data_IF_472547061795
#
_entry.id   IF_472547061795
#
_cell.length_a   1.000
_cell.length_b   1.000
_cell.length_c   1.000
_cell.angle_alpha   90.00
_cell.angle_beta   90.00
_cell.angle_gamma   90.00
#
_symmetry.space_group_name_H-M   'P 1'
#
loop_
_entity.id
_entity.type
_entity.pdbx_description
1 polymer ?
#
# COMPACT_ATOMS: atom_id res chain seq x y z
N UNK A 1 27.52 59.09 23.74
CA UNK A 1 26.31 58.04 23.53
C UNK A 1 25.32 57.90 22.27
N UNK A 2 26.16 58.15 21.05
CA UNK A 2 25.54 57.85 20.16
C UNK A 2 26.28 56.71 19.11
N UNK A 3 26.99 55.81 19.63
CA UNK A 3 27.67 54.83 19.33
C UNK A 3 27.03 53.69 19.87
N UNK A 4 26.59 53.27 21.48
CA UNK A 4 25.81 52.54 21.92
C UNK A 4 24.50 51.99 21.32
N UNK A 5 23.73 52.99 20.69
CA UNK A 5 22.55 52.87 20.85
C UNK A 5 22.52 52.36 18.77
N UNK A 6 23.52 52.56 18.38
CA UNK A 6 23.80 52.31 16.86
C UNK A 6 23.95 50.49 16.74
N UNK A 7 25.02 50.45 17.59
CA UNK A 7 25.81 48.79 17.86
C UNK A 7 24.42 47.89 18.24
N UNK A 8 23.54 48.43 19.24
CA UNK A 8 22.73 47.61 19.54
C UNK A 8 21.12 47.31 18.47
N UNK A 9 21.12 48.60 17.85
CA UNK A 9 20.83 48.38 16.22
C UNK A 9 20.93 46.97 15.50
N UNK A 10 22.08 47.36 14.94
CA UNK A 10 22.74 46.41 14.36
C UNK A 10 22.55 44.88 14.91
N UNK A 11 22.77 44.72 16.02
CA UNK A 11 22.75 43.25 17.09
C UNK A 11 20.80 42.56 16.82
N UNK A 12 20.21 43.74 17.18
CA UNK A 12 18.68 43.53 16.71
C UNK A 12 18.60 42.71 15.41
N UNK A 13 18.86 43.72 14.35
CA UNK A 13 18.58 43.75 13.15
C UNK A 13 19.26 42.22 12.94
N UNK A 14 20.60 41.52 12.97
CA UNK A 14 21.48 40.71 12.58
C UNK A 14 20.33 39.32 13.27
N UNK A 15 20.19 39.31 14.34
CA UNK A 15 19.44 38.43 15.33
C UNK A 15 17.78 38.38 14.30
N UNK A 16 17.66 39.44 14.05
CA UNK A 16 15.84 38.69 13.25
C UNK A 16 16.30 38.20 11.55
N UNK A 17 17.48 38.68 11.43
CA UNK A 17 17.76 38.29 9.90
C UNK A 17 17.95 36.01 10.02
N UNK A 18 18.68 36.37 11.16
CA UNK A 18 19.01 34.90 12.03
C UNK A 18 18.03 34.36 11.87
N UNK A 19 16.89 35.13 12.41
CA UNK A 19 15.88 34.13 13.25
C UNK A 19 14.86 33.98 11.57
N UNK A 20 14.79 34.46 10.93
CA UNK A 20 14.45 34.38 9.73
C UNK A 20 15.02 33.30 8.24
N UNK A 21 16.08 33.62 8.77
CA UNK A 21 16.76 32.61 7.87
C UNK A 21 16.64 31.61 8.48
N UNK A 22 16.06 30.57 9.69
CA UNK A 22 16.36 29.60 10.31
C UNK A 22 14.92 29.30 10.16
N UNK A 23 13.99 30.09 10.69
CA UNK A 23 12.39 29.93 10.53
C UNK A 23 11.89 30.02 8.73
N UNK A 24 11.97 30.34 8.22
CA UNK A 24 11.52 30.53 6.43
C UNK A 24 11.98 28.83 6.29
N UNK A 25 13.43 28.19 6.06
CA UNK A 25 13.53 26.88 5.33
C UNK A 25 12.22 25.37 6.50
N UNK A 26 12.62 25.90 7.88
CA UNK A 26 11.35 24.95 8.78
C UNK A 26 10.11 25.06 8.54
N UNK A 27 9.65 26.25 7.83
CA UNK A 27 8.34 26.15 7.86
C UNK A 27 8.17 25.73 5.96
N UNK A 28 8.90 25.88 5.37
CA UNK A 28 9.04 25.60 4.18
C UNK A 28 9.12 23.99 3.96
N UNK A 29 9.88 23.32 4.66
CA UNK A 29 9.68 21.99 4.40
C UNK A 29 9.08 21.01 5.40
N UNK A 30 8.23 22.07 6.29
CA UNK A 30 6.91 21.00 7.13
C UNK A 30 6.06 21.85 6.03
N UNK A 31 5.83 22.63 5.40
CA UNK A 31 4.71 23.01 4.56
C UNK A 31 4.86 21.66 3.17
N UNK A 32 6.22 21.06 2.51
CA UNK A 32 6.28 20.39 1.49
C UNK A 32 6.24 19.14 2.23
N UNK A 33 6.59 18.20 3.14
CA UNK A 33 6.20 17.33 3.87
C UNK A 33 4.70 16.91 4.18
N UNK A 34 3.65 18.06 4.88
CA UNK A 34 1.92 17.64 4.33
C UNK A 34 1.91 17.99 3.16
N UNK A 35 2.30 18.26 2.14
CA UNK A 35 1.51 18.34 1.10
C UNK A 35 2.05 16.98 0.45
N UNK A 36 3.36 16.75 0.17
CA UNK A 36 3.59 15.54 0.22
C UNK A 36 2.58 14.07 0.43
N UNK A 37 2.04 14.51 1.83
CA UNK A 37 1.85 13.36 2.36
C UNK A 37 0.14 13.10 2.20
N UNK A 38 -0.34 14.52 1.55
CA UNK A 38 -1.89 14.63 1.00
C UNK A 38 -1.80 13.60 0.08
N UNK A 39 -0.61 14.22 -1.29
CA UNK A 39 -0.45 13.62 -2.65
C UNK A 39 -0.28 12.29 -2.15
N UNK A 40 0.40 12.04 -1.36
CA UNK A 40 0.43 10.38 -1.47
C UNK A 40 -0.81 9.67 -0.45
N UNK A 41 -1.67 10.05 -0.20
CA UNK A 41 -2.75 9.69 0.19
C UNK A 41 -4.41 10.12 -0.60
N UNK A 42 -3.97 10.97 -1.21
CA UNK A 42 -4.97 10.61 -2.17
C UNK A 42 -4.70 10.08 -3.57
N UNK A 43 -3.67 9.40 -3.74
CA UNK A 43 -2.96 8.32 -4.46
C UNK A 43 -3.64 7.45 -3.89
N UNK A 44 -3.36 6.62 -3.12
CA UNK A 44 -3.38 5.65 -1.79
C UNK A 44 -5.33 5.23 -2.20
N UNK A 45 -6.22 6.58 -2.03
CA UNK A 45 -7.64 6.66 -2.14
C UNK A 45 -7.99 6.54 -3.19
N UNK A 46 -7.17 6.62 -4.45
CA UNK A 46 -7.97 5.96 -6.01
C UNK A 46 -7.37 5.17 -6.41
N UNK A 47 -6.09 4.28 -6.16
CA UNK A 47 -5.86 3.04 -6.02
C UNK A 47 -7.03 2.09 -5.54
N UNK A 48 -7.45 2.54 -4.37
CA UNK A 48 -8.07 1.56 -3.40
C UNK A 48 -9.46 2.01 -3.96
N UNK A 49 -10.00 2.61 -4.29
CA UNK A 49 -10.71 2.67 -5.44
C UNK A 49 -11.61 2.37 -6.63
N UNK A 50 -9.84 2.11 -7.60
CA UNK A 50 -10.06 1.87 -8.58
C UNK A 50 -9.76 0.44 -8.79
N UNK A 51 -9.56 -0.23 -7.30
CA UNK A 51 -9.43 -1.69 -7.28
C UNK A 51 -10.13 -2.61 -6.72
N UNK A 52 -10.93 -3.30 -7.62
CA UNK A 52 -12.00 -4.34 -7.34
C UNK A 52 -11.35 -5.58 -8.19
N UNK A 53 -11.50 -7.19 -6.93
CA UNK A 53 -11.12 -8.25 -6.91
C UNK A 53 -12.10 -8.93 -6.79
N UNK A 54 -12.46 -10.33 -7.31
CA UNK A 54 -13.36 -11.11 -7.56
C UNK A 54 -13.09 -12.17 -7.23
N UNK A 55 -13.19 -12.84 -6.59
CA UNK A 55 -13.34 -14.74 -6.25
C UNK A 55 -14.17 -15.28 -7.70
N UNK A 56 -13.71 -15.81 -8.07
CA UNK A 56 -14.35 -16.47 -9.23
C UNK A 56 -14.41 -18.20 -9.38
N UNK A 57 -13.52 -18.89 -8.55
CA UNK A 57 -13.75 -19.91 -8.40
C UNK A 57 -12.77 -20.41 -6.90
N UNK A 58 -13.13 -21.28 -6.06
CA UNK A 58 -12.46 -21.84 -5.03
C UNK A 58 -12.81 -23.46 -5.06
N UNK A 59 -11.85 -24.33 -5.08
CA UNK A 59 -11.83 -25.64 -4.90
C UNK A 59 -11.04 -25.93 -4.20
N UNK A 60 -11.24 -27.57 -3.79
CA UNK A 60 -10.04 -28.03 -2.92
C UNK A 60 -8.67 -27.85 -2.77
N UNK A 61 -8.05 -27.43 -4.01
CA UNK A 61 -6.80 -27.05 -4.41
C UNK A 61 -6.28 -26.19 -4.92
N UNK A 62 -7.41 -24.93 -4.97
CA UNK A 62 -6.92 -23.81 -5.79
C UNK A 62 -8.35 -22.87 -5.07
N UNK A 63 -7.89 -21.54 -5.50
CA UNK A 63 -8.61 -20.33 -5.70
C UNK A 63 -8.05 -19.65 -6.69
N UNK A 64 -9.20 -19.17 -7.10
CA UNK A 64 -8.96 -18.17 -8.15
C UNK A 64 -9.63 -17.01 -8.04
N UNK A 65 -8.99 -15.61 -8.25
CA UNK A 65 -9.16 -14.29 -8.09
C UNK A 65 -8.99 -13.64 -9.50
N UNK A 66 -10.09 -12.84 -9.68
CA UNK A 66 -9.71 -11.57 -11.03
C UNK A 66 -9.76 -10.77 -10.71
N UNK A 67 -8.90 -9.92 -11.11
CA UNK A 67 -8.46 -8.25 -11.37
C UNK A 67 -9.96 -7.67 -12.03
N UNK A 68 -11.01 -7.17 -11.36
CA UNK A 68 -12.04 -6.62 -11.86
C UNK A 68 -11.74 -4.92 -12.44
N UNK A 69 -10.59 -4.54 -11.04
CA UNK A 69 -10.47 -3.48 -10.94
C UNK A 69 -9.86 -2.28 -12.12
N UNK A 70 -9.29 -1.56 -12.19
CA UNK A 70 -8.63 -0.42 -13.55
C UNK A 70 -7.20 -0.42 -12.30
N UNK A 71 -6.93 -1.26 -11.94
CA UNK A 71 -5.45 -0.51 -10.70
C UNK A 71 -4.56 -1.72 -11.16
N UNK A 72 -3.31 -2.16 -11.59
CA UNK A 72 -2.59 -2.90 -11.60
C UNK A 72 -2.27 -3.29 -10.17
N UNK A 73 -2.22 -4.69 -9.85
CA UNK A 73 -1.84 -5.06 -8.50
C UNK A 73 -0.64 -5.85 -8.38
N UNK A 74 0.23 -6.14 -7.03
CA UNK A 74 1.08 -6.92 -7.15
C UNK A 74 1.16 -8.30 -6.57
N UNK A 75 1.06 -9.31 -7.23
CA UNK A 75 0.74 -10.66 -6.83
C UNK A 75 1.78 -10.83 -5.42
N UNK A 76 2.87 -10.44 -5.70
CA UNK A 76 3.75 -11.20 -4.28
C UNK A 76 2.91 -10.16 -2.97
N UNK A 77 2.74 -9.38 -3.07
CA UNK A 77 2.18 -8.80 -1.90
C UNK A 77 0.40 -9.18 -1.14
N UNK A 78 0.20 -10.14 -1.97
CA UNK A 78 -1.40 -10.43 -1.78
C UNK A 78 -1.08 -11.20 -0.43
N UNK A 79 -2.21 -11.04 0.53
CA UNK A 79 -2.38 -11.99 1.90
C UNK A 79 -3.29 -12.71 1.87
N UNK A 80 -2.84 -14.02 2.25
CA UNK A 80 -3.87 -15.04 2.36
C UNK A 80 -4.40 -15.54 4.00
N UNK A 81 -5.54 -15.46 3.80
CA UNK A 81 -6.34 -15.58 5.54
C UNK A 81 -7.04 -16.77 5.24
N UNK A 82 -6.91 -17.94 5.99
CA UNK A 82 -7.90 -19.23 6.03
C UNK A 82 -8.40 -19.40 7.31
N UNK A 83 -9.68 -19.22 7.63
CA UNK A 83 -10.67 -18.99 8.90
C UNK A 83 -10.16 -18.37 9.78
N UNK A 84 -9.64 -17.05 9.74
CA UNK A 84 -9.26 -16.24 10.22
C UNK A 84 -7.53 -16.42 10.88
N UNK A 85 -6.97 -17.65 10.07
CA UNK A 85 -5.22 -17.71 10.31
C UNK A 85 -4.30 -17.13 9.03
N UNK A 86 -3.50 -15.91 9.03
CA UNK A 86 -2.71 -15.52 8.36
C UNK A 86 -1.60 -16.65 7.64
N UNK A 87 -1.82 -17.28 6.69
CA UNK A 87 -0.75 -17.70 5.44
C UNK A 87 0.36 -16.72 5.28
N UNK A 88 1.81 -17.49 5.52
CA UNK A 88 3.06 -16.73 5.13
C UNK A 88 3.23 -16.43 3.78
N UNK A 89 3.69 -15.43 2.81
CA UNK A 89 3.65 -15.52 1.83
C UNK A 89 4.69 -16.30 0.78
N UNK A 90 5.63 -16.65 1.77
CA UNK A 90 6.59 -17.81 1.04
C UNK A 90 6.31 -19.13 1.36
N UNK A 91 4.84 -19.28 2.06
CA UNK A 91 4.19 -21.20 1.84
C UNK A 91 3.43 -20.98 1.03
N UNK A 92 2.95 -20.16 -0.10
CA UNK A 92 2.31 -20.23 -1.42
C UNK A 92 2.94 -19.14 -2.88
N UNK A 93 2.84 -20.08 -3.91
CA UNK A 93 3.00 -18.86 -5.31
C UNK A 93 2.10 -18.80 -5.79
N UNK A 94 1.85 -17.42 -5.59
CA UNK A 94 0.56 -17.27 -6.74
C UNK A 94 0.99 -17.42 -8.31
N UNK A 95 0.01 -17.53 -9.27
CA UNK A 95 0.33 -17.29 -10.54
C UNK A 95 -0.91 -16.49 -11.40
N UNK A 96 -0.27 -15.49 -12.16
CA UNK A 96 -1.26 -14.63 -12.96
C UNK A 96 -1.51 -15.54 -14.20
N UNK A 97 -2.30 -15.41 -14.46
CA UNK A 97 -3.04 -16.58 -16.02
C UNK A 97 -1.81 -17.90 -16.18
N UNK A 98 -1.78 -18.42 -15.10
CA UNK A 98 -0.83 -19.39 -15.27
C UNK A 98 0.89 -19.29 -15.40
N UNK A 99 1.13 -17.87 -15.25
CA UNK A 99 2.75 -17.60 -15.15
C UNK A 99 3.23 -17.44 -13.87
N UNK A 100 4.20 -17.69 -13.06
CA UNK A 100 4.98 -17.67 -12.11
C UNK A 100 6.32 -17.31 -11.85
N UNK A 101 6.50 -16.56 -12.97
CA UNK A 101 7.52 -15.76 -13.44
C UNK A 101 7.23 -14.10 -12.92
N UNK A 102 6.09 -13.64 -13.26
CA UNK A 102 5.44 -12.28 -12.92
C UNK A 102 4.73 -12.15 -11.77
N UNK A 103 5.15 -11.12 -11.57
CA UNK A 103 4.28 -10.22 -9.63
C UNK A 103 2.98 -9.34 -10.19
N UNK A 104 3.30 -8.62 -11.81
CA UNK A 104 2.70 -7.66 -12.42
C UNK A 104 0.97 -8.92 -12.91
N UNK A 105 0.53 -8.21 -11.45
CA UNK A 105 -1.46 -8.76 -11.97
C UNK A 105 -2.41 -7.10 -12.44
N UNK A 106 -2.21 -7.34 -13.71
CA UNK A 106 -3.06 -6.94 -14.97
C UNK A 106 -4.72 -6.23 -14.38
N UNK A 107 -5.29 -5.32 -15.09
CA UNK A 107 -7.02 -5.39 -15.14
C UNK A 107 -7.45 -6.42 -16.03
N UNK A 108 -8.22 -7.52 -15.76
CA UNK A 108 -8.56 -8.33 -16.01
C UNK A 108 -8.20 -9.99 -15.95
N UNK A 109 -6.97 -9.78 -15.15
CA UNK A 109 -5.95 -11.21 -15.35
C UNK A 109 -6.75 -11.82 -13.97
N UNK A 110 -6.42 -12.81 -13.67
CA UNK A 110 -6.77 -14.26 -12.57
C UNK A 110 -5.76 -14.53 -12.05
N UNK A 111 -5.39 -14.12 -11.04
CA UNK A 111 -4.41 -14.76 -9.84
C UNK A 111 -4.36 -15.96 -9.08
N UNK A 112 -4.06 -17.34 -9.49
CA UNK A 112 -4.07 -18.77 -8.80
C UNK A 112 -3.25 -18.73 -7.63
N UNK A 113 -4.07 -19.27 -6.54
CA UNK A 113 -3.02 -19.57 -5.61
C UNK A 113 -3.73 -20.94 -5.50
N UNK A 114 -2.71 -22.17 -5.57
CA UNK A 114 -2.91 -23.72 -5.16
C UNK A 114 -2.43 -24.13 -3.55
N UNK A 115 -3.15 -24.70 -3.61
CA UNK A 115 -2.47 -25.78 -2.23
C UNK A 115 -1.49 -26.62 -2.80
N UNK A 116 -0.27 -26.33 -1.43
CA UNK A 116 0.84 -27.27 -0.88
C UNK A 116 0.97 -27.88 -0.39
N UNK A 117 2.08 -28.28 0.27
CA UNK A 117 2.15 -29.11 1.31
C UNK A 117 2.37 -28.02 2.59
N UNK A 118 2.34 -26.75 3.04
CA UNK A 118 2.67 -25.77 3.51
C UNK A 118 1.20 -25.30 3.72
N UNK A 119 0.45 -24.81 2.93
CA UNK A 119 -0.91 -24.02 2.60
C UNK A 119 -2.07 -25.12 2.27
N UNK A 120 -3.30 -25.59 2.87
CA UNK A 120 -4.50 -26.14 2.93
C UNK A 120 -5.56 -25.66 3.22
N UNK A 121 -6.84 -25.98 3.00
CA UNK A 121 -7.91 -25.76 3.21
C UNK A 121 -9.01 -27.05 2.59
N UNK A 122 -10.22 -27.14 3.16
CA UNK A 122 -10.77 -27.92 3.16
C UNK A 122 -12.56 -27.60 3.07
N UNK A 123 -13.29 -28.54 2.63
CA UNK A 123 -14.68 -27.94 2.25
C UNK A 123 -15.06 -26.88 3.28
N UNK A 124 -15.55 -25.93 3.23
CA UNK A 124 -16.77 -24.69 4.05
C UNK A 124 -15.36 -23.94 5.07
N UNK A 125 -14.16 -24.13 4.61
CA UNK A 125 -13.06 -23.47 4.89
C UNK A 125 -13.26 -22.04 4.63
N UNK A 126 -13.20 -20.68 5.05
CA UNK A 126 -13.38 -19.25 4.56
C UNK A 126 -12.05 -18.90 4.41
N UNK A 127 -11.68 -18.73 2.93
CA UNK A 127 -10.97 -18.10 2.63
C UNK A 127 -10.76 -16.55 1.89
N UNK A 128 -9.62 -15.90 2.56
CA UNK A 128 -9.86 -14.25 2.23
C UNK A 128 -8.56 -13.72 2.14
N UNK A 129 -8.30 -13.06 0.48
CA UNK A 129 -7.69 -12.44 0.18
C UNK A 129 -7.47 -11.11 0.09
N UNK A 130 -6.24 -10.66 0.71
CA UNK A 130 -6.20 -9.03 0.57
C UNK A 130 -5.01 -8.58 -0.39
N UNK A 131 -5.48 -7.69 -1.07
CA UNK A 131 -4.52 -6.94 -1.63
C UNK A 131 -3.69 -5.77 -1.10
N UNK A 132 -2.44 -5.24 -1.68
CA UNK A 132 -1.61 -4.17 -1.05
C UNK A 132 -2.01 -3.03 -0.66
N UNK A 133 -3.33 -2.70 -2.08
CA UNK A 133 -3.98 -1.27 -1.36
C UNK A 133 -5.44 -1.49 -0.58
N UNK A 134 -5.18 -2.70 0.28
CA UNK A 134 -5.99 -2.74 1.24
C UNK A 134 -7.51 -3.60 1.51
N UNK A 135 -7.64 -3.96 -0.21
CA UNK A 135 -9.54 -4.53 -0.74
C UNK A 135 -8.92 -6.07 0.04
N UNK A 136 -9.84 -5.94 -0.13
CA UNK A 136 -9.90 -7.99 0.33
C UNK A 136 -11.51 -8.40 0.14
N UNK A 137 -11.37 -9.76 -0.41
CA UNK A 137 -12.24 -10.62 -0.89
C UNK A 137 -12.59 -11.80 -0.05
N UNK A 138 -13.95 -12.46 -0.03
CA UNK A 138 -13.87 -13.48 1.14
C UNK A 138 -14.45 -14.74 -0.01
N UNK A 139 -13.97 -15.62 0.29
CA UNK A 139 -14.82 -17.23 -0.59
C UNK A 139 -15.15 -18.23 0.51
N UNK A 140 -15.74 -19.16 -0.22
CA UNK A 140 -15.98 -20.37 0.89
C UNK A 140 -15.41 -21.33 0.13
N UNK A 141 -14.56 -22.46 0.34
CA UNK A 141 -13.98 -23.51 -0.29
C UNK A 141 -15.65 -24.55 -0.16
N UNK A 142 -15.60 -25.17 -1.49
CA UNK A 142 -16.79 -25.94 -2.13
C UNK A 142 -16.61 -27.21 -1.72
#
# INVERSE_FOLDING_TARGET
MGFSVSASTAIIFAGVFLAIGVLYPAVSNGYERVTDAEIDRDDAHLDMRNTDINITNVTDSQIKVRNEGSTSLDADKVDLVINGVYQPRDDFNPEVDGDTSTSLWLPGETLAIYENGSVSWSSNDQLKLVTDHGLSVTGEAA
#
